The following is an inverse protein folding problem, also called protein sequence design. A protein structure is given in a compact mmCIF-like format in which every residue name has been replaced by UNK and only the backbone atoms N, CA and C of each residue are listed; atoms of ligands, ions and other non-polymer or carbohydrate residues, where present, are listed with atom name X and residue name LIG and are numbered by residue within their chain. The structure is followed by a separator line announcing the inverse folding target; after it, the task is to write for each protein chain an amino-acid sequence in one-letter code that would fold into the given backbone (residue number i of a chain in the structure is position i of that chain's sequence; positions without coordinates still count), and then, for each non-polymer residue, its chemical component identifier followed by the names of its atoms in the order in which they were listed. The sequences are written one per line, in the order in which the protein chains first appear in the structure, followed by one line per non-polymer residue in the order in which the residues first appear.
data_IF_606383270619
#
_entry.id   IF_606383270619
#
_cell.length_a   1.000
_cell.length_b   1.000
_cell.length_c   1.000
_cell.angle_alpha   90.00
_cell.angle_beta   90.00
_cell.angle_gamma   90.00
#
_symmetry.space_group_name_H-M   'P 1'
#
loop_
_entity.id
_entity.type
_entity.pdbx_description
1 polymer ?
#
# COMPACT_ATOMS: atom_id res chain seq x y z
N UNK A 1 -0.63 -20.49 19.65
CA UNK A 1 -1.61 -20.67 18.65
C UNK A 1 -1.31 -19.42 18.14
N UNK A 2 -0.10 -19.40 16.73
CA UNK A 2 -0.07 -18.53 16.15
C UNK A 2 -1.39 -18.14 15.46
N UNK A 3 -2.10 -16.71 15.45
CA UNK A 3 -3.16 -16.40 15.22
C UNK A 3 -2.66 -15.78 14.14
N UNK A 4 -2.72 -15.35 12.69
CA UNK A 4 -1.94 -15.02 12.00
C UNK A 4 -3.25 -13.70 11.46
N UNK A 5 -2.92 -11.86 11.76
CA UNK A 5 -3.62 -11.62 11.86
C UNK A 5 -3.49 -10.37 10.47
N UNK A 6 -4.18 -9.89 9.90
CA UNK A 6 -3.79 -8.70 8.92
C UNK A 6 -4.54 -7.43 9.06
N UNK A 7 -4.17 -6.40 8.96
CA UNK A 7 -4.92 -5.10 9.36
C UNK A 7 -4.99 -4.68 7.82
N UNK A 8 -5.96 -4.41 6.94
CA UNK A 8 -6.25 -3.63 5.84
C UNK A 8 -7.02 -2.40 5.60
N UNK A 9 -6.40 -1.48 4.51
CA UNK A 9 -7.44 -0.29 4.56
C UNK A 9 -7.36 -0.55 3.09
N UNK A 10 -8.86 0.31 2.21
CA UNK A 10 -8.52 0.98 1.12
C UNK A 10 -9.53 1.79 1.39
N UNK A 11 -8.76 2.14 0.03
CA UNK A 11 -9.70 3.88 -0.67
C UNK A 11 -10.63 3.84 -1.61
N UNK A 12 -12.09 3.99 -1.91
CA UNK A 12 -12.70 3.92 -2.87
C UNK A 12 -12.38 4.73 -4.22
N UNK A 13 -12.90 4.81 -5.00
CA UNK A 13 -12.81 6.01 -5.85
C UNK A 13 -13.18 7.79 -5.28
N UNK A 14 -12.50 8.47 -6.02
CA UNK A 14 -12.61 9.78 -5.91
C UNK A 14 -12.41 9.95 -4.57
N UNK A 15 -11.63 9.30 -3.63
CA UNK A 15 -11.25 9.16 -1.91
C UNK A 15 -13.03 9.65 -1.30
N UNK A 16 -13.53 8.37 -1.66
CA UNK A 16 -15.16 8.57 -1.10
C UNK A 16 -15.26 7.71 0.25
N UNK A 17 -14.45 7.03 0.00
CA UNK A 17 -14.41 6.46 1.72
C UNK A 17 -12.60 5.77 1.95
N UNK A 18 -12.71 5.78 3.45
CA UNK A 18 -11.28 5.03 3.94
C UNK A 18 -11.84 3.94 4.63
N UNK A 19 -11.80 3.02 4.12
CA UNK A 19 -12.40 1.50 4.67
C UNK A 19 -11.14 0.37 5.39
N UNK A 20 -11.47 0.24 6.76
CA UNK A 20 -10.21 -0.43 7.46
C UNK A 20 -11.38 -1.74 8.00
N UNK A 21 -10.39 -2.50 7.61
CA UNK A 21 -10.48 -3.99 8.48
C UNK A 21 -9.67 -4.98 9.22
N UNK A 22 -9.66 -6.00 10.23
CA UNK A 22 -8.59 -6.92 10.43
C UNK A 22 -9.17 -8.58 9.75
N UNK A 23 -8.57 -8.82 9.14
CA UNK A 23 -8.62 -10.21 9.01
C UNK A 23 -7.98 -11.12 9.63
N UNK A 24 -8.79 -12.41 10.00
CA UNK A 24 -7.97 -13.91 11.06
C UNK A 24 -8.00 -14.88 9.41
N UNK A 25 -7.45 -15.71 10.01
CA UNK A 25 -7.01 -17.15 9.31
C UNK A 25 -8.98 -17.49 8.84
N UNK A 26 -8.71 -17.54 7.61
CA UNK A 26 -9.62 -18.29 7.09
C UNK A 26 -10.62 -16.84 6.50
N UNK A 27 -10.29 -15.70 6.93
CA UNK A 27 -11.64 -14.57 6.63
C UNK A 27 -10.33 -14.16 5.03
N UNK A 28 -11.23 -13.47 4.53
CA UNK A 28 -11.21 -12.34 3.39
C UNK A 28 -11.71 -11.29 3.21
N UNK A 29 -11.28 -10.44 2.29
CA UNK A 29 -11.82 -9.05 2.05
C UNK A 29 -11.48 -9.19 0.16
N UNK A 30 -12.76 -8.14 0.03
CA UNK A 30 -12.68 -7.54 -1.73
C UNK A 30 -12.04 -6.41 -1.32
N UNK A 31 -11.13 -6.31 -3.09
CA UNK A 31 -10.95 -5.01 -2.95
C UNK A 31 -11.80 -4.49 -4.38
N UNK A 32 -12.44 -3.51 -4.30
CA UNK A 32 -12.82 -3.31 -5.90
C UNK A 32 -12.23 -2.78 -6.43
N UNK A 33 -11.97 -2.75 -7.94
CA UNK A 33 -11.00 -2.66 -8.74
C UNK A 33 -11.11 -0.79 -9.03
N UNK A 34 -9.44 -0.23 -8.97
CA UNK A 34 -9.53 0.93 -8.98
C UNK A 34 -9.15 1.76 -7.99
N UNK A 35 -9.87 0.43 -6.63
CA UNK A 35 -9.05 0.92 -5.38
C UNK A 35 -7.44 1.09 -4.68
N UNK A 36 -7.11 2.04 -4.18
CA UNK A 36 -5.76 1.90 -3.61
C UNK A 36 -6.08 1.33 -2.28
N UNK A 37 -5.16 0.33 -2.20
CA UNK A 37 -5.00 -0.58 -0.84
C UNK A 37 -4.08 -0.75 0.00
N UNK A 38 -3.94 -0.90 1.15
CA UNK A 38 -2.25 -1.09 1.99
C UNK A 38 -2.86 -2.45 2.74
N UNK A 39 -1.73 -3.02 2.96
CA UNK A 39 -2.19 -4.50 3.76
C UNK A 39 -0.77 -4.55 4.69
N UNK A 40 -1.10 -4.82 5.59
CA UNK A 40 -0.08 -5.26 6.66
C UNK A 40 -0.34 -6.35 7.61
N UNK A 41 0.96 -7.43 7.88
CA UNK A 41 0.87 -8.23 8.95
C UNK A 41 1.53 -7.26 10.00
N UNK A 42 0.30 -6.85 10.88
CA UNK A 42 0.80 -6.25 12.44
C UNK A 42 1.42 -6.74 13.51
N UNK A 43 0.82 -8.40 13.46
CA UNK A 43 1.46 -9.30 14.56
C UNK A 43 2.96 -9.21 14.21
N UNK A 44 3.92 -9.73 15.26
CA UNK A 44 5.41 -10.31 14.70
C UNK A 44 5.49 -11.96 14.29
N UNK A 45 4.40 -12.35 14.37
CA UNK A 45 4.29 -13.96 13.51
C UNK A 45 4.07 -13.57 12.01
N UNK A 46 4.42 -14.92 11.44
CA UNK A 46 4.42 -15.25 10.14
C UNK A 46 3.04 -15.28 9.57
N UNK A 47 2.63 -14.43 8.33
CA UNK A 47 1.20 -14.16 7.95
C UNK A 47 1.15 -14.77 6.51
N UNK A 48 0.61 -15.43 6.21
CA UNK A 48 0.44 -15.42 4.01
C UNK A 48 -1.08 -15.36 4.09
N UNK A 49 -1.04 -14.13 2.99
CA UNK A 49 -2.28 -14.18 2.10
C UNK A 49 -2.64 -14.62 1.02
N UNK A 50 -3.54 -15.57 0.29
CA UNK A 50 -3.56 -15.50 -0.69
C UNK A 50 -3.99 -14.66 -1.81
N UNK A 51 -3.81 -13.74 -2.57
CA UNK A 51 -4.73 -13.12 -3.55
C UNK A 51 -5.03 -13.56 -5.14
N UNK A 52 -6.60 -13.59 -5.48
CA UNK A 52 -7.04 -14.06 -6.49
C UNK A 52 -7.88 -12.18 -7.13
N UNK A 53 -7.36 -12.40 -8.58
CA UNK A 53 -7.70 -11.35 -9.33
C UNK A 53 -8.84 -11.99 -10.73
N UNK A 54 -9.73 -11.15 -10.90
CA UNK A 54 -10.79 -11.35 -11.75
C UNK A 54 -10.43 -11.64 -13.28
N UNK A 55 -8.84 -11.08 -13.20
CA UNK A 55 -8.09 -10.66 -15.06
C UNK A 55 -6.99 -12.01 -14.63
N UNK A 56 -6.78 -12.62 -15.96
CA UNK A 56 -5.37 -13.26 -16.42
C UNK A 56 -4.05 -12.31 -16.32
N UNK A 57 -4.40 -10.89 -16.54
CA UNK A 57 -3.43 -9.62 -16.59
C UNK A 57 -4.07 -8.73 -15.71
N UNK A 58 -3.62 -8.53 -14.24
CA UNK A 58 -4.51 -7.86 -13.60
C UNK A 58 -3.89 -6.67 -13.37
N UNK A 59 -2.64 -6.45 -13.76
CA UNK A 59 -1.63 -5.60 -13.89
C UNK A 59 -1.49 -4.93 -11.96
N UNK A 60 -0.60 -4.13 -11.68
CA UNK A 60 -0.66 -3.56 -10.33
C UNK A 60 -0.26 -2.05 -10.15
N UNK A 61 -0.31 -0.97 -9.40
CA UNK A 61 0.56 0.51 -9.76
C UNK A 61 0.33 0.52 -8.36
N UNK A 62 1.41 0.54 -8.27
CA UNK A 62 2.62 1.19 -6.76
C UNK A 62 2.13 2.71 -6.84
N UNK A 63 0.97 2.85 -5.91
CA UNK A 63 0.55 4.98 -5.90
C UNK A 63 1.51 5.60 -5.82
N UNK A 64 2.28 5.35 -5.61
CA UNK A 64 3.73 6.39 -4.53
C UNK A 64 4.70 6.51 -5.66
N UNK A 65 5.52 5.16 -6.11
CA UNK A 65 6.53 4.49 -7.10
C UNK A 65 6.02 5.24 -8.41
N UNK A 66 4.47 5.04 -8.72
CA UNK A 66 3.94 5.64 -10.22
C UNK A 66 4.13 7.12 -10.01
N UNK A 67 3.41 7.48 -8.78
CA UNK A 67 3.08 9.32 -9.15
C UNK A 67 4.47 9.99 -9.08
N UNK A 68 5.47 9.86 -8.33
CA UNK A 68 6.06 10.30 -8.02
C UNK A 68 7.20 9.88 -8.79
N UNK A 69 7.39 9.25 -9.54
CA UNK A 69 8.51 8.32 -10.40
C UNK A 69 8.46 8.15 -11.99
N UNK A 70 7.43 8.16 -11.88
CA UNK A 70 6.90 7.81 -13.72
C UNK A 70 6.83 8.58 -14.17
N UNK A 71 6.02 10.10 -13.38
CA UNK A 71 5.58 11.31 -13.88
C UNK A 71 6.58 12.36 -14.00
N UNK A 72 6.27 13.52 -15.21
CA UNK A 72 7.29 14.44 -15.22
C UNK A 72 7.06 15.21 -14.04
N UNK A 73 7.74 15.66 -13.79
CA UNK A 73 7.75 16.80 -12.34
C UNK A 73 6.73 17.97 -12.56
N UNK A 74 6.28 18.84 -14.07
CA UNK A 74 5.69 19.63 -14.31
C UNK A 74 4.14 19.15 -13.95
N UNK A 75 4.41 17.69 -14.46
CA UNK A 75 2.27 17.09 -13.90
C UNK A 75 2.10 17.11 -12.61
N UNK A 76 3.46 16.17 -11.86
CA UNK A 76 3.47 16.06 -10.52
C UNK A 76 3.18 17.45 -9.76
N UNK A 77 3.98 18.66 -9.95
CA UNK A 77 3.88 20.29 -9.61
C UNK A 77 2.29 20.48 -10.00
N UNK A 78 1.68 20.33 -11.06
CA UNK A 78 0.31 20.49 -11.23
C UNK A 78 -0.90 20.27 -10.47
N UNK A 79 -0.92 18.35 -10.36
CA UNK A 79 -1.71 17.95 -9.44
C UNK A 79 -1.77 18.42 -7.90
N UNK A 80 -0.32 19.01 -7.68
CA UNK A 80 -0.10 19.10 -5.95
C UNK A 80 -0.34 21.14 -6.08
N UNK A 81 -1.72 20.87 -6.80
CA UNK A 81 -1.84 22.28 -6.86
C UNK A 81 -0.75 23.67 -7.25
N UNK A 82 0.15 23.31 -8.03
CA UNK A 82 1.36 24.31 -8.53
C UNK A 82 2.45 25.03 -7.39
N UNK A 83 2.66 23.62 -6.41
CA UNK A 83 3.48 23.33 -5.45
C UNK A 83 4.87 22.76 -6.44
N UNK A 84 6.55 24.03 -5.46
CA UNK A 84 7.50 23.11 -6.55
C UNK A 84 7.92 21.84 -5.74
N UNK A 85 7.44 20.45 -5.71
CA UNK A 85 7.85 19.69 -5.08
C UNK A 85 9.09 19.34 -6.08
N UNK A 86 10.49 19.47 -4.55
CA UNK A 86 11.65 18.75 -4.76
C UNK A 86 11.69 17.35 -4.09
N UNK A 87 11.35 16.44 -5.84
CA UNK A 87 11.33 15.38 -5.69
C UNK A 87 12.96 14.42 -5.90
N UNK A 88 13.47 14.17 -4.49
CA UNK A 88 14.78 13.14 -4.66
C UNK A 88 14.48 12.09 -5.62
N UNK A 89 14.17 12.12 -6.32
CA UNK A 89 14.54 11.00 -7.50
C UNK A 89 15.07 9.87 -7.13
N UNK A 90 16.53 10.37 -6.33
CA UNK A 90 17.38 9.24 -5.73
C UNK A 90 16.84 7.81 -4.81
N UNK A 91 15.57 8.80 -3.69
CA UNK A 91 14.67 8.12 -2.71
C UNK A 91 13.64 7.69 -2.73
N UNK A 92 13.06 7.55 -3.81
CA UNK A 92 11.43 7.00 -4.61
C UNK A 92 12.00 5.72 -5.20
N UNK A 93 12.74 5.63 -5.61
CA UNK A 93 13.03 4.13 -6.43
C UNK A 93 13.45 3.06 -5.39
N UNK A 94 13.66 3.53 -4.53
CA UNK A 94 13.38 1.97 -3.79
C UNK A 94 12.60 2.20 -2.22
N UNK A 95 11.12 2.32 -2.45
CA UNK A 95 10.10 2.40 -1.26
C UNK A 95 9.35 1.12 -1.50
N UNK A 96 10.10 0.11 -0.59
CA UNK A 96 9.58 -0.96 -0.13
C UNK A 96 9.03 -0.72 0.68
N UNK A 97 7.44 -0.75 0.43
CA UNK A 97 6.51 -0.60 1.28
C UNK A 97 6.03 -1.26 3.08
N UNK A 98 7.33 -2.25 2.77
CA UNK A 98 7.53 -2.73 4.22
C UNK A 98 8.55 -1.16 5.02
N UNK A 99 8.99 -0.63 4.66
CA UNK A 99 9.41 0.47 5.34
C UNK A 99 8.59 1.29 6.10
N UNK A 100 7.31 1.59 5.62
CA UNK A 100 6.15 2.25 5.78
C UNK A 100 5.55 1.33 7.23
N UNK A 101 6.21 -0.04 7.81
CA UNK A 101 5.63 -0.36 9.02
C UNK A 101 7.15 -0.42 10.22
N UNK A 102 8.03 1.21 9.87
CA UNK A 102 8.93 1.13 10.93
C UNK A 102 8.65 0.68 12.48
N UNK A 103 7.53 1.18 12.80
CA UNK A 103 6.77 0.71 14.29
C UNK A 103 7.19 -0.52 14.61
N UNK A 104 5.96 -1.11 13.09
CA UNK A 104 6.36 -2.88 13.84
C UNK A 104 7.39 -3.56 13.56
N UNK A 105 8.27 -2.93 12.63
CA UNK A 105 10.09 -3.86 12.20
C UNK A 105 10.31 -3.52 13.81
N UNK A 106 10.52 -2.36 14.55
CA UNK A 106 10.96 -1.82 15.83
C UNK A 106 10.57 -2.60 16.85
N UNK A 107 9.31 -2.98 16.85
CA UNK A 107 7.97 -4.06 17.87
C UNK A 107 8.84 -5.46 17.65
N UNK A 108 8.42 -5.78 16.99
CA UNK A 108 9.46 -7.10 16.29
C UNK A 108 10.78 -7.63 16.32
N UNK A 109 11.29 -6.52 16.78
CA UNK A 109 13.11 -7.11 16.81
C UNK A 109 13.06 -7.27 15.36
N UNK A 110 12.85 -6.59 13.60
CA UNK A 110 13.36 -6.98 12.86
C UNK A 110 14.51 -6.15 12.13
N UNK A 111 15.08 -4.94 13.32
CA UNK A 111 15.80 -3.89 12.50
C UNK A 111 16.94 -4.37 13.51
#
# INVERSE_FOLDING_TARGET
MWRSEFELYFIEDNAANFTGHIIKEGQGTLFPQGSIHYLINAPCGNGSLVAVTSSEDPGRIDVATSFFNALPASMISAALGGQKVKIDENKLSTVDPAQGAEECRRRCNLL
#
